data_IF_208061811248
#
_entry.id   IF_208061811248
#
_cell.length_a   1.000
_cell.length_b   1.000
_cell.length_c   1.000
_cell.angle_alpha   90.00
_cell.angle_beta   90.00
_cell.angle_gamma   90.00
#
_symmetry.space_group_name_H-M   'P 1'
#
loop_
_entity.id
_entity.type
_entity.pdbx_description
1 polymer ?
#
# COMPACT_ATOMS: atom_id res chain seq x y z
N UNK A 1 -39.14 -1.09 3.82
CA UNK A 1 -37.74 -1.26 2.93
C UNK A 1 -36.78 -1.68 3.61
N UNK A 2 -36.39 -3.09 2.44
CA UNK A 2 -35.36 -3.61 3.07
C UNK A 2 -34.13 -3.08 2.78
N UNK A 3 -33.33 -3.21 3.84
CA UNK A 3 -31.87 -3.10 3.71
C UNK A 3 -31.29 -4.29 3.89
N UNK A 4 -30.88 -4.71 2.50
CA UNK A 4 -30.30 -5.62 2.15
C UNK A 4 -28.97 -5.26 3.51
N UNK A 5 -28.91 -6.11 4.15
CA UNK A 5 -27.31 -5.82 5.05
C UNK A 5 -26.47 -6.92 4.01
N UNK A 6 -25.81 -6.51 2.88
CA UNK A 6 -24.73 -7.09 2.66
C UNK A 6 -24.01 -8.00 3.93
N UNK A 7 -23.84 -9.25 3.85
CA UNK A 7 -22.79 -9.78 4.82
C UNK A 7 -21.81 -9.23 4.11
N UNK A 8 -20.64 -8.65 4.89
CA UNK A 8 -19.41 -8.69 4.74
C UNK A 8 -18.94 -9.91 4.35
N UNK A 9 -17.84 -10.14 3.24
CA UNK A 9 -16.96 -11.28 3.08
C UNK A 9 -16.55 -11.66 4.65
N UNK A 10 -16.24 -12.59 5.22
CA UNK A 10 -14.79 -12.72 5.88
C UNK A 10 -13.92 -13.03 5.62
N UNK A 11 -12.83 -12.74 5.47
CA UNK A 11 -11.21 -13.60 4.87
C UNK A 11 -10.86 -14.91 5.67
N UNK A 12 -10.29 -15.51 5.16
CA UNK A 12 -9.38 -16.54 5.78
C UNK A 12 -7.78 -16.38 6.30
N UNK A 13 -7.53 -15.98 7.55
CA UNK A 13 -5.92 -15.80 7.44
C UNK A 13 -5.39 -17.05 7.58
N UNK A 14 -4.06 -17.52 6.74
CA UNK A 14 -3.51 -18.44 6.90
C UNK A 14 -2.24 -18.49 7.80
N UNK A 15 -2.25 -19.12 8.92
CA UNK A 15 -0.79 -19.20 9.85
C UNK A 15 0.81 -19.56 9.08
N UNK A 16 1.59 -18.55 8.69
CA UNK A 16 2.37 -18.90 7.64
C UNK A 16 3.68 -19.09 8.54
N UNK A 17 4.12 -20.66 9.46
CA UNK A 17 5.18 -20.34 10.44
C UNK A 17 6.93 -19.68 9.71
N UNK A 18 7.08 -18.90 9.70
CA UNK A 18 8.63 -18.61 9.41
C UNK A 18 8.63 -17.66 7.77
N UNK A 19 7.15 -16.73 8.37
CA UNK A 19 7.32 -15.67 7.24
C UNK A 19 8.11 -14.71 7.76
N UNK A 20 8.75 -13.76 6.91
CA UNK A 20 9.86 -13.03 7.14
C UNK A 20 10.19 -11.85 8.53
N UNK A 21 11.13 -12.03 8.99
CA UNK A 21 11.36 -11.21 10.45
C UNK A 21 11.09 -9.84 9.94
N UNK A 22 10.56 -9.01 10.39
CA UNK A 22 10.74 -7.35 10.63
C UNK A 22 12.06 -6.64 10.32
N UNK A 23 12.20 -6.49 8.63
CA UNK A 23 13.21 -6.11 8.12
C UNK A 23 13.32 -4.48 8.74
N UNK A 24 14.62 -4.10 9.43
CA UNK A 24 14.44 -2.45 9.93
C UNK A 24 14.91 -2.11 8.18
N UNK A 25 14.43 -1.20 8.17
CA UNK A 25 14.43 -0.11 6.67
C UNK A 25 15.58 1.01 7.43
N UNK A 26 15.87 2.10 6.83
CA UNK A 26 16.72 3.26 6.91
C UNK A 26 16.61 4.07 5.41
N UNK A 27 16.01 5.10 5.81
CA UNK A 27 16.23 6.37 4.53
C UNK A 27 18.09 6.99 4.22
N UNK A 28 18.00 6.61 3.05
CA UNK A 28 19.55 7.78 2.83
C UNK A 28 19.10 8.23 1.19
N UNK A 29 19.82 9.19 0.91
CA UNK A 29 19.54 10.16 -0.05
C UNK A 29 18.11 10.21 -0.87
N UNK A 30 17.54 10.10 -0.22
CA UNK A 30 15.81 9.95 -0.51
C UNK A 30 15.75 8.68 -1.25
N UNK A 31 16.28 7.69 -0.59
CA UNK A 31 16.15 6.37 -0.99
C UNK A 31 15.93 5.42 0.33
N UNK A 32 15.00 4.14 -0.04
CA UNK A 32 15.06 3.53 1.54
C UNK A 32 16.23 1.91 1.00
N UNK A 33 16.32 1.78 1.84
CA UNK A 33 17.25 0.14 2.19
C UNK A 33 16.65 -0.25 3.47
N UNK A 34 16.34 -1.53 3.13
CA UNK A 34 16.69 -2.53 4.16
C UNK A 34 17.48 -3.44 4.42
N UNK A 35 17.77 -3.44 5.94
CA UNK A 35 18.60 -4.59 6.14
C UNK A 35 18.38 -5.90 6.47
N UNK A 36 19.32 -6.98 5.46
CA UNK A 36 18.82 -8.07 5.16
C UNK A 36 20.23 -9.20 5.06
N UNK A 37 20.29 -10.14 6.62
CA UNK A 37 21.63 -10.63 7.22
C UNK A 37 22.69 -9.82 7.11
N UNK A 38 22.57 -8.53 7.58
CA UNK A 38 24.23 -7.57 7.47
C UNK A 38 24.05 -6.55 6.01
N UNK A 39 23.43 -6.87 5.08
CA UNK A 39 23.38 -6.61 3.94
C UNK A 39 22.37 -5.41 3.60
N UNK A 40 22.86 -4.39 2.56
CA UNK A 40 22.06 -3.62 2.66
C UNK A 40 21.09 -3.65 0.93
N UNK A 41 19.59 -3.86 1.27
CA UNK A 41 19.02 -3.87 0.22
C UNK A 41 17.95 -2.87 -0.42
N UNK A 42 18.11 -2.01 -1.43
CA UNK A 42 17.12 -0.49 -2.34
C UNK A 42 15.85 -1.50 -1.99
N UNK A 43 14.93 -0.98 -1.71
CA UNK A 43 13.40 -0.67 -1.92
C UNK A 43 12.91 -1.02 -3.40
N UNK A 44 12.38 -1.96 -3.51
CA UNK A 44 11.63 -2.23 -5.20
C UNK A 44 11.19 -0.87 -4.63
N UNK A 45 10.59 0.24 -4.00
CA UNK A 45 9.76 1.21 -4.77
C UNK A 45 10.83 2.02 -4.78
N UNK A 46 12.21 2.53 -4.20
CA UNK A 46 12.84 3.41 -4.49
C UNK A 46 13.95 3.10 -5.54
N UNK A 47 14.06 1.93 -6.10
CA UNK A 47 14.46 1.61 -7.74
C UNK A 47 13.52 1.93 -8.80
N UNK A 48 12.11 1.68 -8.78
CA UNK A 48 11.36 1.86 -9.30
C UNK A 48 11.42 3.25 -9.46
N UNK A 49 11.13 4.29 -8.48
CA UNK A 49 10.99 5.80 -8.37
C UNK A 49 12.26 6.11 -9.58
N UNK A 50 13.55 5.93 -10.03
CA UNK A 50 14.69 6.21 -10.79
C UNK A 50 13.56 6.07 -12.06
N UNK A 51 13.07 5.23 -12.36
CA UNK A 51 12.13 5.03 -13.65
C UNK A 51 11.01 6.53 -14.01
N UNK A 52 10.46 6.71 -12.87
CA UNK A 52 9.67 7.78 -12.90
C UNK A 52 9.87 8.90 -12.64
N UNK A 53 11.48 9.26 -12.66
CA UNK A 53 11.47 10.84 -12.01
C UNK A 53 11.45 12.02 -13.31
N UNK A 54 12.04 11.65 -13.99
CA UNK A 54 12.06 12.66 -15.52
C UNK A 54 10.41 12.83 -15.94
N UNK A 55 9.87 11.80 -15.87
CA UNK A 55 8.17 12.12 -16.33
C UNK A 55 7.32 13.07 -15.21
N UNK A 56 8.16 12.74 -13.87
CA UNK A 56 7.39 13.69 -12.44
C UNK A 56 8.13 14.72 -12.53
N UNK A 57 9.38 15.13 -13.25
CA UNK A 57 9.37 16.19 -12.74
C UNK A 57 9.10 17.59 -14.33
N UNK A 58 8.80 16.28 -15.49
CA UNK A 58 8.29 17.05 -16.50
C UNK A 58 6.72 17.43 -16.42
N UNK A 59 5.58 16.83 -15.79
CA UNK A 59 4.84 17.04 -15.43
C UNK A 59 4.78 18.57 -14.22
N UNK A 60 5.34 18.22 -13.00
CA UNK A 60 5.58 19.63 -11.86
C UNK A 60 5.81 20.52 -12.90
N UNK A 61 6.56 21.22 -13.82
CA UNK A 61 7.10 21.80 -14.61
C UNK A 61 5.79 22.80 -15.26
N UNK A 62 5.51 21.34 -16.27
CA UNK A 62 3.92 21.80 -17.24
C UNK A 62 2.61 22.74 -16.02
N UNK A 63 2.32 22.32 -14.83
CA UNK A 63 1.85 22.58 -14.02
C UNK A 63 1.88 23.86 -12.85
N UNK A 64 3.06 23.51 -12.88
CA UNK A 64 3.54 24.54 -11.51
C UNK A 64 3.96 23.97 -10.62
N UNK A 65 4.84 24.10 -9.52
CA UNK A 65 5.37 23.57 -8.33
C UNK A 65 4.54 23.83 -7.53
N UNK A 66 3.48 24.81 -7.00
CA UNK A 66 3.01 24.84 -5.60
C UNK A 66 1.50 23.83 -6.00
N UNK A 67 0.78 23.83 -7.92
CA UNK A 67 -0.26 23.12 -7.82
C UNK A 67 0.22 21.79 -7.82
N UNK A 68 1.00 20.97 -8.30
CA UNK A 68 2.03 19.83 -8.13
C UNK A 68 1.97 19.41 -6.64
N UNK A 69 2.38 20.08 -5.66
CA UNK A 69 2.30 19.87 -4.55
C UNK A 69 1.09 19.76 -4.06
N UNK A 70 0.19 20.83 -4.25
CA UNK A 70 -1.51 20.65 -4.04
C UNK A 70 -1.93 19.57 -4.07
N UNK A 71 -1.35 19.00 -5.56
CA UNK A 71 -2.33 17.47 -6.15
C UNK A 71 -1.43 16.47 -5.60
N UNK A 72 -0.32 16.54 -5.39
CA UNK A 72 0.83 15.32 -4.69
C UNK A 72 0.07 14.99 -2.83
N UNK A 73 0.05 15.77 -2.33
CA UNK A 73 -0.38 15.89 -1.00
C UNK A 73 -1.86 15.52 -1.13
N UNK A 74 -3.18 15.85 -1.96
CA UNK A 74 -4.26 15.56 -2.15
C UNK A 74 -4.43 14.21 -2.57
N UNK A 75 -3.06 13.45 -3.38
CA UNK A 75 -3.44 12.36 -3.69
C UNK A 75 -2.96 11.24 -2.69
N UNK A 76 -1.82 11.31 -1.96
CA UNK A 76 -1.36 10.54 -0.87
C UNK A 76 -1.95 10.75 0.09
N UNK A 77 -2.46 11.92 0.50
CA UNK A 77 -3.80 11.68 1.49
C UNK A 77 -5.25 10.58 1.52
N UNK A 78 -5.32 10.48 0.08
CA UNK A 78 -6.01 9.82 -0.41
C UNK A 78 -5.88 8.22 -0.54
N UNK A 79 -5.12 7.90 -1.07
CA UNK A 79 -4.04 6.91 -0.94
C UNK A 79 -3.83 6.37 0.52
N UNK A 80 -3.49 6.98 1.26
CA UNK A 80 -3.06 6.72 2.93
C UNK A 80 -4.41 5.99 3.69
N UNK A 81 -5.89 6.72 3.24
CA UNK A 81 -7.13 6.51 3.51
C UNK A 81 -7.45 4.83 2.99
N UNK A 82 -7.60 5.27 1.38
CA UNK A 82 -7.74 4.29 0.67
C UNK A 82 -6.93 2.24 1.20
N UNK A 83 -5.87 2.72 1.49
CA UNK A 83 -5.14 1.70 1.84
C UNK A 83 -5.46 1.36 2.98
N UNK A 84 -5.66 2.22 4.38
CA UNK A 84 -5.91 1.49 5.87
C UNK A 84 -7.48 0.96 5.47
N UNK A 85 -8.40 1.45 4.54
CA UNK A 85 -9.55 1.25 4.46
C UNK A 85 -9.30 -0.69 3.68
N UNK A 86 -8.95 -0.61 2.56
CA UNK A 86 -8.52 -2.28 2.42
C UNK A 86 -7.93 -2.52 3.33
N UNK A 87 -6.79 -2.78 4.11
CA UNK A 87 -6.18 -3.70 5.80
C UNK A 87 -7.25 -3.68 6.48
N UNK A 88 -7.90 -2.50 7.07
CA UNK A 88 -8.83 -2.80 7.91
C UNK A 88 -10.09 -3.90 7.38
N UNK A 89 -10.47 -3.62 6.30
CA UNK A 89 -11.32 -4.24 5.76
C UNK A 89 -10.70 -6.09 5.35
N UNK A 90 -9.38 -6.37 4.92
CA UNK A 90 -8.97 -7.68 4.77
C UNK A 90 -8.77 -7.89 5.99
N UNK A 91 -8.55 -7.36 7.47
CA UNK A 91 -8.43 -8.14 8.67
C UNK A 91 -9.45 -8.18 9.63
N UNK A 92 -11.03 -8.22 8.80
CA UNK A 92 -12.30 -8.23 8.87
C UNK A 92 -12.79 -7.09 9.91
N UNK A 93 -12.15 -6.37 10.47
CA UNK A 93 -12.15 -5.00 10.80
C UNK A 93 -13.28 -4.13 10.69
N UNK A 94 -14.37 -3.14 10.96
CA UNK A 94 -15.26 -2.35 11.10
C UNK A 94 -14.69 -1.48 10.20
N UNK A 95 -14.76 -1.16 9.13
CA UNK A 95 -14.46 0.19 7.92
C UNK A 95 -15.52 1.27 8.46
N UNK A 96 -16.53 1.33 9.22
CA UNK A 96 -17.74 2.20 9.01
C UNK A 96 -17.08 3.61 9.57
N UNK A 97 -15.86 3.75 10.36
CA UNK A 97 -15.71 5.28 10.66
C UNK A 97 -14.80 5.76 9.53
N UNK A 98 -14.82 5.26 8.13
CA UNK A 98 -13.95 5.35 7.18
C UNK A 98 -15.11 6.34 5.96
N UNK A 99 -16.26 5.93 6.35
CA UNK A 99 -17.47 6.68 5.53
C UNK A 99 -17.53 8.19 5.32
N UNK A 100 -16.87 9.09 6.39
CA UNK A 100 -16.72 10.28 6.14
C UNK A 100 -16.01 10.72 5.42
N UNK A 101 -14.68 9.71 4.88
CA UNK A 101 -13.66 9.76 3.85
C UNK A 101 -14.58 9.70 2.72
N UNK A 102 -14.91 10.17 1.89
CA UNK A 102 -16.12 9.91 0.95
C UNK A 102 -15.46 9.57 -0.67
N UNK A 103 -13.71 10.45 -0.60
CA UNK A 103 -13.34 10.16 -1.92
C UNK A 103 -12.71 8.48 -1.40
N UNK A 104 -12.19 8.35 -0.25
CA UNK A 104 -10.85 6.86 0.09
C UNK A 104 -12.16 5.79 -0.17
N UNK A 105 -13.21 6.00 0.28
CA UNK A 105 -13.93 4.71 0.81
C UNK A 105 -14.96 5.25 -0.73
N UNK A 106 -15.19 6.00 -1.49
CA UNK A 106 -15.99 5.54 -3.24
C UNK A 106 -15.13 4.99 -3.48
N UNK A 107 -13.49 5.05 -3.58
CA UNK A 107 -12.64 3.75 -4.42
C UNK A 107 -12.90 2.70 -3.65
N UNK A 108 -12.73 2.40 -2.74
CA UNK A 108 -12.29 1.46 -1.90
C UNK A 108 -13.88 0.65 -2.18
N UNK A 109 -15.20 1.17 -2.22
CA UNK A 109 -16.59 0.43 -2.93
C UNK A 109 -16.50 0.25 -4.13
N UNK A 110 -15.58 1.18 -5.28
CA UNK A 110 -15.64 0.38 -6.83
C UNK A 110 -14.63 -0.86 -6.61
N UNK A 111 -13.32 -0.83 -5.76
CA UNK A 111 -13.04 -2.30 -6.21
C UNK A 111 -13.39 -3.50 -5.23
N UNK A 112 -14.08 -3.08 -4.32
CA UNK A 112 -14.57 -3.88 -3.04
C UNK A 112 -14.80 -5.54 -3.81
N UNK A 113 -15.80 -5.56 -5.01
CA UNK A 113 -15.93 -6.63 -5.35
C UNK A 113 -14.40 -7.65 -6.21
N UNK A 114 -13.26 -6.69 -6.98
CA UNK A 114 -12.10 -7.91 -6.70
C UNK A 114 -11.15 -8.00 -5.61
N UNK A 115 -11.27 -7.14 -4.21
CA UNK A 115 -11.04 -7.25 -2.72
C UNK A 115 -11.41 -8.57 -2.75
N UNK A 116 -12.67 -8.84 -2.41
CA UNK A 116 -13.98 -9.78 -2.29
C UNK A 116 -13.38 -11.10 -2.60
N UNK A 117 -12.46 -11.00 -3.93
CA UNK A 117 -12.06 -12.42 -4.46
C UNK A 117 -10.81 -12.89 -3.78
N UNK A 118 -9.59 -12.18 -3.03
CA UNK A 118 -9.23 -12.46 -2.42
C UNK A 118 -9.45 -13.66 -1.26
N UNK A 119 -8.58 -14.65 -0.90
CA UNK A 119 -8.76 -15.16 -0.17
C UNK A 119 -7.45 -16.19 0.24
N UNK A 120 -7.27 -17.18 1.80
CA UNK A 120 -6.19 -17.23 2.30
C UNK A 120 -5.08 -16.72 2.38
N UNK A 121 -4.84 -15.42 3.12
CA UNK A 121 -4.52 -14.69 2.94
C UNK A 121 -3.34 -15.12 3.94
N UNK A 122 -2.12 -15.18 3.32
CA UNK A 122 -0.76 -15.91 3.96
C UNK A 122 0.16 -14.37 4.85
N UNK A 123 -0.41 -13.15 4.33
CA UNK A 123 0.53 -12.35 4.81
C UNK A 123 -0.06 -10.97 4.54
N UNK A 124 0.22 -9.44 5.22
CA UNK A 124 -0.08 -8.89 4.86
C UNK A 124 0.62 -7.38 5.74
N UNK A 125 1.78 -6.46 4.80
CA UNK A 125 2.09 -5.25 5.51
C UNK A 125 3.22 -6.23 5.88
N UNK A 126 3.70 -6.91 5.32
CA UNK A 126 5.27 -8.04 5.66
C UNK A 126 5.86 -7.71 4.64
N UNK A 127 7.32 -7.33 5.20
CA UNK A 127 8.53 -7.53 4.27
C UNK A 127 9.25 -8.37 3.70
N UNK A 128 9.20 -8.75 1.94
CA UNK A 128 9.75 -9.74 1.10
C UNK A 128 11.34 -8.97 0.80
N UNK A 129 11.58 -10.19 0.59
CA UNK A 129 13.60 -9.83 -0.02
C UNK A 129 13.63 -10.60 -1.00
N UNK A 130 14.44 -10.46 -1.62
CA UNK A 130 14.90 -11.42 -2.77
C UNK A 130 16.73 -11.15 -2.90
N UNK A 131 17.67 -12.48 -2.52
CA UNK A 131 19.08 -12.52 -2.45
C UNK A 131 19.70 -12.02 -3.91
N UNK A 132 18.73 -12.76 -4.96
CA UNK A 132 19.19 -13.28 -6.32
C UNK A 132 19.00 -11.56 -6.73
N UNK A 133 17.90 -10.63 -6.25
CA UNK A 133 17.72 -9.51 -6.89
C UNK A 133 18.15 -8.44 -6.32
N UNK A 134 18.83 -8.73 -4.98
CA UNK A 134 19.43 -7.86 -3.98
C UNK A 134 18.08 -6.92 -4.06
N UNK A 135 16.93 -7.13 -3.77
CA UNK A 135 15.87 -6.52 -3.95
C UNK A 135 15.09 -6.34 -2.20
N UNK A 136 14.66 -5.58 -1.83
CA UNK A 136 13.74 -5.77 -0.62
C UNK A 136 12.22 -4.99 -0.82
N UNK A 137 11.29 -5.24 -0.10
CA UNK A 137 9.87 -4.28 -0.59
C UNK A 137 9.00 -4.94 0.93
N UNK A 138 7.60 -4.52 1.06
CA UNK A 138 6.88 -4.70 1.73
C UNK A 138 5.87 -4.84 0.52
N UNK A 139 4.80 -5.79 1.25
CA UNK A 139 3.90 -5.74 0.26
C UNK A 139 2.46 -5.61 1.07
N UNK A 140 1.54 -5.68 0.12
CA UNK A 140 0.06 -4.90 1.29
C UNK A 140 -0.68 -6.33 1.20
N UNK A 141 -0.71 -7.01 0.53
CA UNK A 141 -0.91 -8.73 0.57
C UNK A 141 -0.64 -9.57 0.26
#
# INVERSE_FOLDING_TARGET
MNQNLEENKLFTHIQTPNLVPKLKSQSQNGFRYYSVDGKSYPSVTSVLSILSKDGIRAWRDSIGHDVADFETKRASTRGIYFHKICENYLYNKNISEYQKKILSYGLFNLVKSEIDRIDNIHAMEKTLYSHSLKLAGRTDC
#
